data_IF_720826783665
#
_entry.id   IF_720826783665
#
_cell.length_a   1.000
_cell.length_b   1.000
_cell.length_c   1.000
_cell.angle_alpha   90.00
_cell.angle_beta   90.00
_cell.angle_gamma   90.00
#
_symmetry.space_group_name_H-M   'P 1'
#
loop_
_entity.id
_entity.type
_entity.pdbx_description
1 polymer ?
#
# COMPACT_ATOMS: atom_id res chain seq x y z
N UNK A 1 19.35 10.13 -7.42
CA UNK A 1 18.54 8.59 -6.32
C UNK A 1 17.03 8.92 -6.64
N UNK A 2 16.51 8.60 -7.30
CA UNK A 2 14.69 8.40 -7.36
C UNK A 2 14.36 7.64 -6.25
N UNK A 3 13.32 8.09 -5.60
CA UNK A 3 12.80 7.32 -4.70
C UNK A 3 11.29 6.68 -5.06
N UNK A 4 10.87 5.47 -4.80
CA UNK A 4 9.62 4.85 -5.44
C UNK A 4 8.43 5.14 -4.27
N UNK A 5 7.49 5.05 -5.10
CA UNK A 5 6.38 5.43 -3.50
C UNK A 5 5.11 4.73 -4.18
N UNK A 6 4.46 3.50 -3.29
CA UNK A 6 3.19 3.48 -3.41
C UNK A 6 2.26 4.04 -2.52
N UNK A 7 0.96 4.03 -3.18
CA UNK A 7 0.15 4.49 -2.22
C UNK A 7 -1.16 4.01 -2.20
N UNK A 8 -1.97 3.65 -1.18
CA UNK A 8 -3.36 3.19 -1.12
C UNK A 8 -4.26 3.57 -0.08
N UNK A 9 -5.62 3.49 -0.13
CA UNK A 9 -6.51 3.56 1.08
C UNK A 9 -7.49 2.53 0.79
N UNK A 10 -8.29 2.57 2.14
CA UNK A 10 -8.77 1.31 2.47
C UNK A 10 -10.11 2.33 3.40
N UNK A 11 -11.65 1.57 3.24
CA UNK A 11 -12.43 2.47 3.69
C UNK A 11 -13.50 3.60 3.44
N UNK A 12 -12.95 3.48 1.68
CA UNK A 12 -13.75 4.50 1.22
C UNK A 12 -15.40 4.48 1.49
N UNK A 13 -16.09 2.77 1.51
CA UNK A 13 -17.33 2.79 0.93
C UNK A 13 -17.81 2.52 2.45
N UNK A 14 -17.19 2.51 3.74
CA UNK A 14 -17.46 1.82 4.98
C UNK A 14 -18.60 2.62 5.52
N UNK A 15 -19.75 1.72 6.07
CA UNK A 15 -20.84 2.37 6.96
C UNK A 15 -20.33 3.35 7.82
N UNK A 16 -19.48 2.94 8.65
CA UNK A 16 -19.20 3.45 9.61
C UNK A 16 -17.32 2.70 10.04
N UNK A 17 -16.66 3.39 10.65
CA UNK A 17 -15.20 3.55 10.75
C UNK A 17 -14.53 4.88 9.57
N UNK A 18 -13.42 5.19 9.66
CA UNK A 18 -12.64 6.10 9.05
C UNK A 18 -12.48 5.53 7.42
N UNK A 19 -12.01 6.12 6.56
CA UNK A 19 -11.07 6.41 5.63
C UNK A 19 -9.52 5.89 6.14
N UNK A 20 -8.49 5.00 5.98
CA UNK A 20 -7.17 4.95 5.74
C UNK A 20 -6.60 5.01 4.58
N UNK A 21 -5.51 6.15 4.81
CA UNK A 21 -4.19 5.88 3.42
C UNK A 21 -3.44 6.03 4.06
N UNK A 22 -2.27 5.18 3.17
CA UNK A 22 -1.02 5.28 3.33
C UNK A 22 -0.01 4.92 2.39
N UNK A 23 1.29 5.32 1.99
CA UNK A 23 2.13 5.68 1.55
C UNK A 23 3.12 4.92 1.81
N UNK A 24 4.16 4.18 0.67
CA UNK A 24 5.18 3.02 1.55
C UNK A 24 6.57 3.78 0.14
N UNK A 25 7.40 4.17 0.62
CA UNK A 25 8.32 4.14 0.31
C UNK A 25 9.40 2.98 -0.58
N UNK A 26 9.59 2.73 -1.43
CA UNK A 26 9.96 1.48 -1.75
C UNK A 26 11.36 1.30 -1.86
N UNK A 27 12.33 0.75 -1.04
CA UNK A 27 13.90 0.29 -0.88
C UNK A 27 13.93 -0.23 -2.50
N UNK A 28 15.41 0.69 -3.04
CA UNK A 28 16.01 -0.06 -4.32
C UNK A 28 16.40 -1.23 -4.04
N UNK A 29 16.22 -2.46 -5.09
CA UNK A 29 16.85 -4.04 -4.61
C UNK A 29 15.48 -4.50 -3.74
N UNK A 30 14.72 -4.00 -3.31
CA UNK A 30 14.09 -5.17 -2.53
C UNK A 30 12.68 -5.76 -3.51
N UNK A 31 13.18 -7.05 -2.96
CA UNK A 31 11.95 -7.92 -3.29
C UNK A 31 11.30 -8.96 -2.32
N UNK A 32 10.23 -8.48 -2.44
CA UNK A 32 9.08 -9.34 -1.16
C UNK A 32 7.69 -9.73 -1.95
N UNK A 33 8.52 -11.44 -1.70
CA UNK A 33 7.55 -12.61 -2.25
C UNK A 33 6.11 -12.14 -1.77
N UNK A 34 5.08 -12.44 -2.27
CA UNK A 34 3.45 -12.60 -1.84
C UNK A 34 3.05 -11.02 -1.05
N UNK A 35 3.86 -10.22 -2.34
CA UNK A 35 3.41 -8.64 -1.64
C UNK A 35 1.65 -8.41 -2.98
N UNK A 36 1.74 -8.92 -4.06
CA UNK A 36 0.40 -8.85 -4.67
C UNK A 36 -0.28 -9.93 -4.57
N UNK A 37 -0.36 -11.17 -3.09
CA UNK A 37 -1.45 -11.90 -2.87
C UNK A 37 -2.44 -11.97 -1.88
N UNK A 38 -2.16 -10.80 -1.41
CA UNK A 38 -2.57 -10.23 -0.11
C UNK A 38 -3.97 -10.11 -0.09
N UNK A 39 -4.53 -10.37 -1.50
CA UNK A 39 -6.57 -10.27 -1.22
C UNK A 39 -7.02 -11.62 -1.91
N UNK A 40 -6.03 -12.56 -2.33
CA UNK A 40 -6.68 -14.36 -2.21
C UNK A 40 -7.22 -14.98 -1.17
#
# INVERSE_FOLDING_TARGET
>A
MSKLAGVDEAGRGCLAGPVVAAAVIWPEGLTMPGLTDSKI
#
